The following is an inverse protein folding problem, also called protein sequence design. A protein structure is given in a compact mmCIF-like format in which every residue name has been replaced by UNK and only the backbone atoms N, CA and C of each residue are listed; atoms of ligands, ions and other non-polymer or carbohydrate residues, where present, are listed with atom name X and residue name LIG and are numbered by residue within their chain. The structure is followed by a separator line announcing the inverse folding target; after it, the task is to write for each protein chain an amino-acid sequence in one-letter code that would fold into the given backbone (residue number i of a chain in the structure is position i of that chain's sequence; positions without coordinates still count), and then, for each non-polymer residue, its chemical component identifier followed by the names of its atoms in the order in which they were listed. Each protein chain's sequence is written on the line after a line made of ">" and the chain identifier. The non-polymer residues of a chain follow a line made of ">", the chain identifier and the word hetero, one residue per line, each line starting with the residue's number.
data_IF_868495087207
#
_entry.id   IF_868495087207
#
_cell.length_a   1.000
_cell.length_b   1.000
_cell.length_c   1.000
_cell.angle_alpha   90.00
_cell.angle_beta   90.00
_cell.angle_gamma   90.00
#
_symmetry.space_group_name_H-M   'P 1'
#
loop_
_entity.id
_entity.type
_entity.pdbx_description
1 polymer ?
#
# COMPACT_ATOMS: atom_id res chain seq x y z
N UNK A 1 1.74 -15.52 5.84
CA UNK A 1 0.74 -16.52 5.61
C UNK A 1 0.93 -17.73 7.06
N UNK A 2 2.08 -17.84 7.96
CA UNK A 2 1.78 -18.64 8.82
C UNK A 2 0.63 -18.79 10.11
N UNK A 3 0.41 -17.25 10.20
CA UNK A 3 0.38 -16.40 11.58
C UNK A 3 -2.10 -16.75 11.56
N UNK A 4 -2.47 -16.88 10.05
CA UNK A 4 -3.73 -16.66 9.53
C UNK A 4 -3.78 -18.55 9.34
N UNK A 5 -4.42 -19.10 10.08
CA UNK A 5 -4.84 -20.67 9.71
C UNK A 5 -6.39 -21.10 8.94
N UNK A 6 -7.55 -19.86 9.30
CA UNK A 6 -8.29 -19.91 8.56
C UNK A 6 -8.27 -20.31 6.56
N UNK A 7 -8.65 -21.72 6.77
CA UNK A 7 -8.64 -21.84 4.91
C UNK A 7 -8.90 -20.94 4.16
N UNK A 8 -10.25 -20.46 4.56
CA UNK A 8 -11.36 -19.16 3.45
C UNK A 8 -9.91 -17.70 3.38
N UNK A 9 -9.42 -17.34 4.30
CA UNK A 9 -7.99 -16.35 4.13
C UNK A 9 -6.93 -16.88 3.66
N UNK A 10 -6.53 -18.00 3.66
CA UNK A 10 -5.56 -18.12 2.79
C UNK A 10 -5.78 -18.23 1.23
N UNK A 11 -7.00 -19.05 1.42
CA UNK A 11 -7.34 -18.70 -0.17
C UNK A 11 -7.34 -17.25 -1.00
N UNK A 12 -8.53 -16.08 -0.18
CA UNK A 12 -8.19 -14.97 -0.69
C UNK A 12 -6.75 -14.75 -0.67
N UNK A 13 -6.16 -14.45 0.59
CA UNK A 13 -4.31 -14.41 0.20
C UNK A 13 -3.51 -14.91 -1.05
N UNK A 14 -4.07 -16.30 -1.07
CA UNK A 14 -3.18 -16.82 -2.32
C UNK A 14 -3.49 -16.30 -3.87
N UNK A 15 -5.19 -15.56 -3.94
CA UNK A 15 -5.66 -15.10 -5.35
C UNK A 15 -4.94 -13.39 -5.10
N UNK A 16 -4.63 -12.91 -3.88
CA UNK A 16 -4.04 -11.95 -3.73
C UNK A 16 -2.09 -11.65 -4.53
N UNK A 17 -2.27 -12.36 -4.23
CA UNK A 17 -0.59 -12.51 -4.34
C UNK A 17 -1.01 -13.28 -5.65
N UNK A 18 -1.36 -13.83 -6.34
CA UNK A 18 -1.52 -13.72 -8.05
C UNK A 18 -1.40 -12.76 -8.90
N UNK A 19 -2.81 -11.90 -7.93
CA UNK A 19 -3.21 -10.61 -8.77
C UNK A 19 -1.53 -9.52 -8.42
N UNK A 20 -1.48 -9.54 -7.37
CA UNK A 20 0.11 -8.51 -7.12
C UNK A 20 0.93 -8.48 -7.88
N UNK A 21 1.07 -9.78 -8.49
CA UNK A 21 2.24 -10.31 -9.50
C UNK A 21 1.68 -10.01 -10.67
N UNK A 22 0.86 -9.96 -11.56
CA UNK A 22 0.11 -9.92 -12.43
C UNK A 22 0.31 -7.80 -12.73
N UNK A 23 -0.12 -7.34 -11.49
CA UNK A 23 0.14 -5.96 -11.09
C UNK A 23 1.26 -5.63 -11.53
N UNK A 24 2.25 -6.26 -10.61
CA UNK A 24 3.97 -5.82 -11.00
C UNK A 24 4.04 -6.29 -12.51
N UNK A 25 3.76 -6.92 -13.23
CA UNK A 25 4.00 -7.13 -15.07
C UNK A 25 3.52 -6.61 -15.43
N UNK A 26 2.23 -6.09 -15.33
CA UNK A 26 1.36 -4.92 -15.92
C UNK A 26 2.20 -3.59 -15.76
N UNK A 27 2.49 -2.62 -14.65
CA UNK A 27 3.42 -1.74 -14.21
C UNK A 27 4.29 -1.43 -15.26
N UNK A 28 5.26 -3.27 -15.04
CA UNK A 28 6.60 -3.14 -15.56
C UNK A 28 5.90 -2.98 -17.61
N UNK A 29 5.55 -3.16 -17.97
CA UNK A 29 5.24 -3.15 -19.08
C UNK A 29 4.44 -2.07 -19.50
N UNK A 30 4.01 -1.34 -19.00
CA UNK A 30 3.74 -0.07 -19.48
C UNK A 30 4.93 1.50 -19.06
N UNK A 31 5.92 0.99 -18.20
CA UNK A 31 6.86 1.50 -18.12
C UNK A 31 7.27 1.24 -19.30
N UNK A 32 7.33 0.23 -19.81
CA UNK A 32 9.18 -0.42 -21.02
C UNK A 32 8.01 -0.01 -22.19
N UNK A 33 6.61 0.17 -22.28
CA UNK A 33 5.75 0.88 -23.44
C UNK A 33 5.87 1.98 -23.72
N UNK A 34 6.12 2.87 -22.85
CA UNK A 34 5.44 4.33 -22.74
C UNK A 34 7.02 5.17 -22.48
N UNK A 35 7.65 4.87 -21.63
CA UNK A 35 9.01 5.85 -21.31
C UNK A 35 10.25 4.98 -22.36
N UNK A 36 10.33 5.69 -23.45
CA UNK A 36 11.70 5.38 -24.42
C UNK A 36 12.71 5.77 -23.63
N UNK A 37 12.93 6.91 -23.06
CA UNK A 37 14.64 7.39 -22.54
C UNK A 37 14.47 6.23 -21.25
N UNK A 38 16.24 5.73 -21.80
CA UNK A 38 16.48 4.73 -20.79
C UNK A 38 17.10 4.84 -19.20
N UNK A 39 17.44 6.14 -19.12
CA UNK A 39 18.18 7.15 -17.91
C UNK A 39 16.45 7.04 -17.17
N UNK A 40 15.50 8.06 -17.50
CA UNK A 40 13.95 8.06 -17.11
C UNK A 40 13.53 6.47 -16.67
N UNK A 41 13.56 5.79 -17.22
CA UNK A 41 13.39 4.39 -16.97
C UNK A 41 14.12 3.61 -16.16
N UNK A 42 15.33 3.60 -15.69
CA UNK A 42 15.86 3.20 -14.76
C UNK A 42 15.71 4.26 -13.70
N UNK A 43 15.28 4.91 -13.72
CA UNK A 43 14.92 5.93 -12.55
C UNK A 43 13.86 5.71 -11.83
N UNK A 44 12.87 5.46 -12.96
CA UNK A 44 11.12 4.85 -12.49
C UNK A 44 11.41 3.40 -11.65
N UNK A 45 12.27 2.60 -12.36
CA UNK A 45 12.41 1.36 -11.65
C UNK A 45 13.26 1.10 -10.66
N UNK A 46 13.77 2.35 -9.97
CA UNK A 46 14.58 2.48 -8.89
C UNK A 46 13.40 3.41 -7.89
N UNK A 47 12.86 3.16 -8.27
CA UNK A 47 11.81 4.76 -7.59
C UNK A 47 11.76 4.86 -6.31
N UNK A 48 12.17 3.25 -5.16
CA UNK A 48 12.36 3.52 -3.45
C UNK A 48 13.84 3.72 -3.62
N UNK A 49 14.84 3.88 -4.61
CA UNK A 49 16.19 4.76 -4.13
C UNK A 49 16.16 6.05 -4.57
N UNK A 50 15.34 6.44 -5.61
CA UNK A 50 15.59 7.72 -6.61
C UNK A 50 14.12 8.93 -6.87
N UNK A 51 13.14 8.62 -6.05
CA UNK A 51 12.13 9.34 -5.56
C UNK A 51 11.76 9.44 -4.31
N UNK A 52 12.08 9.98 -3.55
CA UNK A 52 12.06 10.68 -2.14
C UNK A 52 10.44 10.51 -1.69
N UNK A 53 9.22 10.61 -2.27
CA UNK A 53 8.24 10.44 -1.76
C UNK A 53 8.02 8.35 -1.61
N UNK A 54 8.47 7.90 -2.63
CA UNK A 54 8.51 6.60 -2.87
C UNK A 54 9.29 6.02 -1.91
N UNK A 55 10.14 6.60 -1.49
CA UNK A 55 11.43 5.74 -0.47
C UNK A 55 10.53 5.86 0.97
N UNK A 56 10.17 7.28 1.41
CA UNK A 56 9.05 7.21 2.39
C UNK A 56 8.15 6.33 2.73
N UNK A 57 7.09 6.03 1.61
CA UNK A 57 5.91 5.20 1.54
C UNK A 57 6.56 3.67 1.57
N UNK A 58 7.90 3.51 1.57
CA UNK A 58 8.46 2.40 1.64
C UNK A 58 9.32 1.95 2.84
N UNK A 59 9.75 3.33 3.19
CA UNK A 59 10.07 2.79 4.34
C UNK A 59 9.10 2.93 5.49
N UNK A 60 7.91 3.33 5.68
CA UNK A 60 6.51 3.44 6.63
C UNK A 60 5.96 1.72 6.72
N UNK A 61 5.99 1.53 5.38
CA UNK A 61 5.73 -0.14 4.84
C UNK A 61 6.27 -0.67 5.65
N UNK A 62 7.64 -0.88 5.63
CA UNK A 62 8.81 -1.78 5.90
C UNK A 62 8.29 -1.56 7.78
N UNK A 63 8.31 -0.50 8.37
CA UNK A 63 8.27 -0.08 9.86
C UNK A 63 6.97 -0.89 10.06
N UNK A 64 6.07 -0.92 9.71
CA UNK A 64 4.95 -1.35 10.13
C UNK A 64 4.76 -3.04 10.17
N UNK A 65 5.15 -3.48 8.64
CA UNK A 65 5.29 -5.08 8.43
C UNK A 65 5.83 -5.62 9.05
N UNK A 66 7.22 -5.08 9.98
CA UNK A 66 8.19 -5.62 10.48
C UNK A 66 7.25 -7.02 11.90
N UNK A 67 7.90 -7.58 12.08
CA UNK A 67 7.73 -8.95 12.53
C UNK A 67 8.01 -9.01 14.22
N UNK A 68 8.28 -7.55 14.60
CA UNK A 68 8.20 -7.22 16.17
C UNK A 68 6.80 -6.25 16.29
N UNK A 69 6.27 -5.98 15.05
CA UNK A 69 4.45 -5.19 15.28
C UNK A 69 3.61 -6.52 16.42
N UNK A 70 2.73 -6.10 16.17
CA UNK A 70 1.38 -7.44 16.78
C UNK A 70 0.72 -7.87 15.49
N UNK A 71 0.01 -9.08 15.28
CA UNK A 71 -0.45 -9.16 14.15
C UNK A 71 -1.79 -8.46 13.91
N UNK A 72 -2.09 -8.06 15.10
CA UNK A 72 -3.36 -6.87 14.54
C UNK A 72 -2.64 -5.42 14.04
N UNK A 73 -1.38 -4.98 14.38
CA UNK A 73 -0.97 -3.47 14.23
C UNK A 73 -0.43 -3.60 12.75
N UNK A 74 0.24 -5.27 12.37
CA UNK A 74 0.52 -5.21 10.98
C UNK A 74 -0.84 -5.48 9.75
N UNK A 75 -2.08 -6.12 10.57
CA UNK A 75 -2.97 -6.20 10.04
C UNK A 75 -3.44 -4.72 9.30
N UNK A 76 -3.53 -3.58 10.51
CA UNK A 76 -3.81 -2.51 10.04
C UNK A 76 -2.84 -1.82 9.10
N UNK A 77 -1.48 -1.75 9.38
CA UNK A 77 -1.11 -1.43 8.22
C UNK A 77 -1.11 -2.12 7.09
N UNK A 78 -1.21 -2.69 7.22
CA UNK A 78 -1.66 -3.58 5.40
C UNK A 78 -2.69 -2.96 4.78
N UNK A 79 -4.23 -2.77 5.70
CA UNK A 79 -5.53 -2.09 5.50
C UNK A 79 -4.93 -0.56 4.94
N UNK A 80 -3.66 0.00 5.57
CA UNK A 80 -3.35 1.51 5.25
C UNK A 80 -2.81 1.43 3.56
N UNK A 81 -1.89 0.13 3.29
CA UNK A 81 -1.23 -0.07 2.16
C UNK A 81 -2.38 0.07 0.93
N UNK A 82 -3.36 -1.33 1.45
CA UNK A 82 -4.61 -1.48 -0.04
C UNK A 82 -5.44 -0.37 0.40
N UNK A 83 -5.88 0.19 1.34
CA UNK A 83 -7.19 1.40 1.42
C UNK A 83 -6.52 2.86 0.82
N UNK A 84 -5.29 3.67 1.89
CA UNK A 84 -4.93 4.52 1.55
C UNK A 84 -4.05 5.14 0.16
N UNK A 85 -2.88 3.67 0.47
CA UNK A 85 -1.99 3.98 -0.60
C UNK A 85 -2.14 3.70 -1.93
N UNK A 86 -3.13 2.82 -2.20
CA UNK A 86 -3.15 2.09 -3.61
C UNK A 86 -4.65 2.48 -3.48
N UNK A 87 -5.54 2.68 -3.59
CA UNK A 87 -7.38 2.86 -3.27
C UNK A 87 -7.62 1.59 -3.74
N UNK A 88 -7.58 0.06 -2.95
CA UNK A 88 -7.29 -0.92 -3.46
C UNK A 88 -8.80 -1.83 -2.92
N UNK A 89 -10.01 -1.30 -2.97
CA UNK A 89 -10.95 -1.46 -1.65
C UNK A 89 -11.26 -2.90 -1.84
N UNK A 90 -11.31 -3.82 -2.77
CA UNK A 90 -11.49 -5.35 -2.19
C UNK A 90 -10.76 -5.90 -1.14
N UNK A 91 -9.52 -5.22 -1.25
CA UNK A 91 -8.34 -5.39 -0.25
C UNK A 91 -8.77 -5.07 0.83
N UNK A 92 -8.77 -3.82 0.72
CA UNK A 92 -8.91 -3.01 2.47
C UNK A 92 -10.25 -3.41 3.31
N UNK A 93 -11.41 -4.10 1.95
CA UNK A 93 -12.71 -4.47 2.73
C UNK A 93 -12.47 -6.06 3.23
N UNK A 94 -11.61 -6.92 2.97
CA UNK A 94 -11.35 -8.03 3.68
C UNK A 94 -9.94 -7.99 4.57
N UNK A 95 -9.59 -7.17 4.39
CA UNK A 95 -8.33 -6.63 6.16
C UNK A 95 -9.44 -6.32 7.36
N UNK A 96 -10.19 -5.62 7.04
CA UNK A 96 -11.23 -4.79 7.75
C UNK A 96 -12.35 -5.99 8.04
N UNK A 97 -12.99 -6.69 7.50
CA UNK A 97 -13.62 -8.62 7.95
C UNK A 97 -12.30 -9.12 8.54
N UNK A 98 -11.04 -9.86 8.23
CA UNK A 98 -10.33 -10.12 9.41
C UNK A 98 -9.79 -9.47 10.55
N UNK A 99 -10.05 -8.15 10.92
CA UNK A 99 -9.80 -7.62 11.93
C UNK A 99 -10.86 -7.30 12.76
N UNK A 100 -12.52 -7.75 12.40
CA UNK A 100 -13.59 -7.72 13.05
C UNK A 100 -13.49 -9.32 13.58
N UNK A 101 -12.71 -9.99 13.14
CA UNK A 101 -12.84 -11.56 13.70
C UNK A 101 -11.88 -11.76 14.56
N UNK A 102 -10.86 -10.28 14.97
CA UNK A 102 -9.60 -10.37 16.01
C UNK A 102 -10.45 -10.57 17.16
N UNK A 103 -10.24 -11.29 18.41
CA UNK A 103 -10.54 -11.16 19.55
C UNK A 103 -9.67 -10.11 20.37
N UNK A 104 -8.70 -9.40 19.75
CA UNK A 104 -7.82 -8.92 20.24
C UNK A 104 -8.16 -7.39 19.56
N UNK A 105 -8.75 -6.08 20.05
CA UNK A 105 -9.10 -5.22 19.37
C UNK A 105 -7.86 -4.05 19.75
N UNK A 106 -7.22 -3.04 18.65
CA UNK A 106 -6.61 -2.14 18.99
C UNK A 106 -6.43 -1.17 20.43
N UNK A 107 -5.13 -0.91 20.51
CA UNK A 107 -5.28 0.61 20.92
C UNK A 107 -5.12 1.95 20.29
N UNK A 108 -6.53 2.65 21.08
CA UNK A 108 -7.08 3.56 20.02
C UNK A 108 -5.71 4.71 19.76
N UNK A 109 -4.47 4.85 20.49
CA UNK A 109 -3.43 5.93 20.39
C UNK A 109 -2.57 5.22 19.34
N UNK A 110 -2.59 3.74 18.99
CA UNK A 110 -1.70 3.31 18.19
C UNK A 110 -2.74 3.37 16.48
N UNK A 111 -3.82 2.80 16.76
CA UNK A 111 -4.84 2.90 15.54
C UNK A 111 -4.29 4.54 14.78
N UNK A 112 -4.55 5.82 15.99
CA UNK A 112 -4.39 7.17 15.28
C UNK A 112 -2.91 6.94 14.73
N UNK A 113 -1.85 6.71 15.66
CA UNK A 113 -0.49 6.72 15.32
C UNK A 113 0.07 5.86 14.00
N UNK A 114 -0.66 4.76 13.39
CA UNK A 114 -0.47 4.48 12.16
C UNK A 114 -1.23 4.53 11.20
N UNK A 115 -2.48 5.12 11.03
CA UNK A 115 -3.43 6.10 10.21
C UNK A 115 -3.20 7.36 10.09
N UNK A 116 -3.16 8.29 11.19
CA UNK A 116 -2.54 9.36 10.61
C UNK A 116 -1.42 9.43 9.77
N UNK A 117 0.13 8.73 10.26
CA UNK A 117 1.21 8.82 9.39
C UNK A 117 0.57 8.33 7.87
N UNK A 118 0.28 7.23 7.57
CA UNK A 118 -0.32 7.01 6.45
C UNK A 118 -0.98 7.90 5.74
N UNK A 119 -1.94 8.87 6.31
CA UNK A 119 -2.77 10.20 5.49
C UNK A 119 -2.14 11.05 5.02
N UNK A 120 -0.75 11.31 6.37
CA UNK A 120 0.18 12.29 5.89
C UNK A 120 0.88 11.88 5.00
N UNK A 121 1.33 10.63 5.08
CA UNK A 121 2.46 10.40 3.61
C UNK A 121 1.79 10.70 2.48
N UNK A 122 0.25 10.16 2.40
CA UNK A 122 -0.24 10.43 1.07
C UNK A 122 -0.84 11.39 0.62
N UNK A 123 -1.15 12.20 1.41
CA UNK A 123 -1.66 13.68 1.16
C UNK A 123 0.15 14.27 0.56
N UNK A 124 1.42 14.11 1.35
CA UNK A 124 2.63 14.81 0.39
C UNK A 124 2.49 13.82 -1.03
N UNK A 125 2.42 12.82 -1.02
CA UNK A 125 2.58 12.17 -2.28
C UNK A 125 1.72 13.10 -3.46
N UNK A 126 0.42 13.03 -2.72
CA UNK A 126 -0.88 13.89 -3.58
C UNK A 126 -0.41 15.43 -4.06
N UNK A 127 -0.42 16.08 -3.00
CA UNK A 127 0.08 17.76 -2.88
C UNK A 127 1.14 17.85 -3.87
N UNK A 128 2.29 17.47 -3.20
CA UNK A 128 3.84 18.04 -3.81
C UNK A 128 3.54 16.69 -5.36
N UNK A 129 3.14 15.74 -5.75
CA UNK A 129 3.86 14.72 -6.92
C UNK A 129 3.11 14.98 -8.18
N UNK A 130 1.47 15.32 -7.73
CA UNK A 130 0.42 15.73 -8.67
C UNK A 130 0.53 16.67 -9.30
N UNK A 131 0.68 17.82 -9.66
CA UNK A 131 0.50 18.84 -10.36
C UNK A 131 -1.18 19.26 -9.85
N UNK A 132 -1.60 20.63 -9.68
CA UNK A 132 -2.66 20.72 -9.56
C UNK A 132 -3.83 21.03 -10.71
N UNK A 133 -3.23 21.23 -11.82
CA UNK A 133 -4.13 20.34 -12.97
C UNK A 133 -4.49 19.18 -13.09
N UNK A 134 -4.19 18.20 -12.19
CA UNK A 134 -4.71 16.93 -12.37
C UNK A 134 -6.31 16.35 -11.12
N UNK A 135 -5.67 17.43 -10.24
CA UNK A 135 -6.92 17.57 -9.25
C UNK A 135 -8.37 18.61 -9.86
N UNK A 136 -7.81 19.60 -10.65
CA UNK A 136 -8.98 20.25 -11.41
C UNK A 136 -9.95 19.09 -12.91
N UNK A 137 -9.48 17.77 -12.94
CA UNK A 137 -9.89 16.93 -13.65
C UNK A 137 -11.63 16.46 -13.08
N UNK A 138 -11.36 16.74 -11.99
CA UNK A 138 -12.82 16.49 -10.85
C UNK A 138 -13.70 17.40 -11.20
N UNK A 139 -13.06 18.82 -11.44
CA UNK A 139 -14.31 20.08 -11.43
C UNK A 139 -14.59 20.59 -13.02
N UNK A 140 -14.97 19.75 -13.51
CA UNK A 140 -15.78 19.76 -15.03
C UNK A 140 -16.70 18.77 -15.12
#
# INVERSE_FOLDING_TARGET
>A
MCEVQLPKARAFYGFQITIENIHSEMYSLLLETYIKDSTAKSRLFRAIETIPCVARKAEWALRWIDASETFAERLLAFACIEGIFFSEGLYYDFVCLLYSLLNAKFFEKRVWEIVSDAVDIEKEIICDALPYALVEMNSI
#
